data_IF_047178833867
#
_entry.id   IF_047178833867
#
_cell.length_a   1.000
_cell.length_b   1.000
_cell.length_c   1.000
_cell.angle_alpha   90.00
_cell.angle_beta   90.00
_cell.angle_gamma   90.00
#
_symmetry.space_group_name_H-M   'P 1'
#
loop_
_entity.id
_entity.type
_entity.pdbx_description
1 polymer ?
#
# COMPACT_ATOMS: atom_id res chain seq x y z
N UNK A 1 7.10 11.37 -9.64
CA UNK A 1 6.52 10.85 -10.38
C UNK A 1 5.55 10.25 -9.42
N UNK A 2 3.99 10.16 -9.44
CA UNK A 2 3.73 9.43 -8.13
C UNK A 2 2.99 7.97 -8.62
N UNK A 3 3.78 6.94 -8.06
CA UNK A 3 3.81 5.71 -8.28
C UNK A 3 2.43 5.49 -7.68
N UNK A 4 1.51 5.15 -8.67
CA UNK A 4 -0.01 4.74 -8.50
C UNK A 4 0.39 3.07 -8.29
N UNK A 5 0.71 2.81 -7.10
CA UNK A 5 0.60 1.89 -6.66
C UNK A 5 -0.62 1.01 -7.50
N UNK A 6 -0.02 -0.48 -7.77
CA UNK A 6 -0.83 -1.24 -8.38
C UNK A 6 -1.42 -1.25 -7.37
N UNK A 7 -2.94 -2.07 -7.89
CA UNK A 7 -4.30 -1.68 -6.81
C UNK A 7 -3.64 -2.50 -5.56
N UNK A 8 -3.70 -2.57 -4.48
CA UNK A 8 -3.48 -3.59 -3.34
C UNK A 8 -3.63 -4.75 -3.49
N UNK A 9 -4.71 -5.01 -3.90
CA UNK A 9 -5.54 -6.57 -4.79
C UNK A 9 -4.60 -7.17 -5.68
N UNK A 10 -4.19 -6.54 -6.23
CA UNK A 10 -3.38 -6.73 -7.38
C UNK A 10 -1.67 -6.90 -6.70
N UNK A 11 -1.24 -6.72 -6.00
CA UNK A 11 0.13 -6.89 -4.73
C UNK A 11 0.18 -8.02 -4.39
N UNK A 12 1.44 -9.04 -4.98
CA UNK A 12 2.08 -10.08 -3.62
C UNK A 12 2.47 -9.70 -2.36
N UNK A 13 2.20 -10.80 -1.55
CA UNK A 13 3.06 -10.75 -0.12
C UNK A 13 4.07 -9.79 0.08
N UNK A 14 5.01 -10.66 -1.13
CA UNK A 14 6.83 -9.84 -0.85
C UNK A 14 6.37 -8.38 -1.40
N UNK A 15 5.69 -8.21 -2.52
CA UNK A 15 5.49 -6.54 -2.99
C UNK A 15 4.69 -5.80 -1.72
N UNK A 16 3.48 -6.19 -1.29
CA UNK A 16 3.30 -5.62 -0.11
C UNK A 16 4.35 -5.12 1.09
N UNK A 17 5.41 -6.43 0.99
CA UNK A 17 6.52 -5.85 2.35
C UNK A 17 7.06 -4.68 1.88
N UNK A 18 7.63 -4.40 0.71
CA UNK A 18 8.71 -3.86 -0.08
C UNK A 18 8.31 -2.48 0.12
N UNK A 19 6.95 -2.53 0.01
CA UNK A 19 5.70 -1.27 -0.22
C UNK A 19 5.73 -0.31 1.53
N UNK A 20 5.00 -1.60 2.01
CA UNK A 20 5.50 -1.28 3.54
C UNK A 20 6.72 -0.83 4.68
N UNK A 21 7.84 -1.15 3.70
CA UNK A 21 9.03 -0.99 4.26
C UNK A 21 9.81 0.24 3.17
N UNK A 22 9.00 0.93 2.28
CA UNK A 22 9.59 2.01 1.16
C UNK A 22 8.83 3.18 1.95
N UNK A 23 7.39 3.27 2.40
CA UNK A 23 6.43 4.33 2.88
C UNK A 23 6.20 4.19 3.72
N UNK A 24 5.65 5.27 4.40
CA UNK A 24 4.88 5.76 5.88
C UNK A 24 3.34 5.12 5.81
N UNK A 25 2.75 4.90 7.04
CA UNK A 25 1.32 4.71 7.32
C UNK A 25 1.07 6.24 6.88
N UNK A 26 1.92 7.09 7.05
CA UNK A 26 1.15 8.36 6.82
C UNK A 26 0.79 8.39 5.54
N UNK A 27 1.99 8.29 4.19
CA UNK A 27 1.97 8.27 2.75
C UNK A 27 0.79 7.47 2.43
N UNK A 28 0.05 6.44 2.65
CA UNK A 28 -0.92 5.99 2.73
C UNK A 28 -2.19 5.83 3.46
N UNK A 29 -2.43 6.42 4.34
CA UNK A 29 -3.29 7.27 5.21
C UNK A 29 -4.09 8.07 4.19
N UNK A 30 -2.99 9.01 3.20
CA UNK A 30 -3.34 10.14 2.18
C UNK A 30 -3.94 9.75 1.14
N UNK A 31 -3.21 8.65 0.62
CA UNK A 31 -3.34 8.17 -0.42
C UNK A 31 -4.51 7.14 -1.14
N UNK A 32 -4.63 6.41 0.15
CA UNK A 32 -5.49 4.75 0.27
C UNK A 32 -6.27 4.88 1.39
N UNK A 33 -7.92 4.28 0.90
CA UNK A 33 -8.79 4.09 1.78
C UNK A 33 -8.09 3.32 3.06
N UNK A 34 -9.52 3.28 3.92
CA UNK A 34 -9.57 2.32 5.31
C UNK A 34 -9.60 1.00 4.30
N UNK A 35 -10.28 0.79 3.36
CA UNK A 35 -10.37 -0.69 3.29
C UNK A 35 -9.14 -1.06 2.40
N UNK A 36 -8.49 -0.25 1.77
CA UNK A 36 -6.99 -0.62 0.95
C UNK A 36 -5.83 -0.75 2.00
N UNK A 37 -6.03 0.01 3.02
CA UNK A 37 -5.11 -0.12 4.11
C UNK A 37 -5.22 -1.19 4.79
N UNK A 38 -6.31 -1.50 5.50
CA UNK A 38 -6.74 -3.03 5.58
C UNK A 38 -6.21 -4.05 4.84
N UNK A 39 -6.66 -4.04 3.59
CA UNK A 39 -5.98 -4.86 2.69
C UNK A 39 -4.16 -4.94 2.59
N UNK A 40 -3.73 -3.58 2.64
CA UNK A 40 -2.04 -4.02 3.08
C UNK A 40 -1.75 -4.85 3.72
N UNK A 41 -1.93 -4.47 4.72
CA UNK A 41 -1.79 -4.60 6.65
C UNK A 41 -2.42 -6.43 7.07
N UNK A 42 -3.52 -7.21 6.29
CA UNK A 42 -4.03 -8.09 6.66
C UNK A 42 -3.03 -9.54 5.69
#
# INVERSE_FOLDING_TARGET
MCHHFEAIAELDADEREEVLESHSADEFEDELSDEELEALTA
#
